data_IF_301188304213
#
_entry.id   IF_301188304213
#
_cell.length_a   1.000
_cell.length_b   1.000
_cell.length_c   1.000
_cell.angle_alpha   90.00
_cell.angle_beta   90.00
_cell.angle_gamma   90.00
#
_symmetry.space_group_name_H-M   'P 1'
#
loop_
_entity.id
_entity.type
_entity.pdbx_description
1 polymer ?
#
# COMPACT_ATOMS: atom_id res chain seq x y z
N UNK A 1 -11.68 -68.13 -17.56
CA UNK A 1 -11.27 -67.40 -18.56
C UNK A 1 -11.54 -66.18 -18.72
N UNK A 2 -10.46 -65.14 -17.66
CA UNK A 2 -9.85 -63.97 -18.40
C UNK A 2 -10.34 -63.30 -18.68
N UNK A 3 -10.95 -61.86 -18.89
CA UNK A 3 -9.98 -60.90 -18.02
C UNK A 3 -10.69 -59.59 -17.19
N UNK A 4 -10.60 -58.87 -16.14
CA UNK A 4 -9.67 -57.71 -16.00
C UNK A 4 -9.95 -56.72 -16.12
N UNK A 5 -10.85 -55.46 -15.30
CA UNK A 5 -10.49 -53.95 -15.19
C UNK A 5 -11.16 -53.27 -16.33
N UNK A 6 -11.32 -52.30 -16.06
CA UNK A 6 -11.10 -50.82 -15.39
C UNK A 6 -12.13 -50.13 -14.74
N UNK A 7 -12.06 -49.58 -13.98
CA UNK A 7 -12.90 -48.82 -12.98
C UNK A 7 -12.45 -47.20 -13.18
N UNK A 8 -13.40 -46.69 -13.34
CA UNK A 8 -12.88 -44.77 -13.38
C UNK A 8 -14.25 -44.36 -12.62
N UNK A 9 -14.18 -44.32 -10.94
CA UNK A 9 -14.38 -43.58 -9.87
C UNK A 9 -13.60 -42.77 -9.95
N UNK A 10 -13.40 -41.46 -10.41
CA UNK A 10 -13.20 -40.63 -9.97
C UNK A 10 -13.95 -39.87 -9.22
N UNK A 11 -14.49 -39.98 -8.23
CA UNK A 11 -15.11 -38.80 -7.31
C UNK A 11 -14.15 -38.18 -6.55
N UNK A 12 -14.25 -36.82 -7.73
CA UNK A 12 -13.05 -35.74 -7.11
C UNK A 12 -13.61 -35.43 -5.22
N UNK A 13 -12.38 -35.93 -4.77
CA UNK A 13 -12.97 -35.58 -3.20
C UNK A 13 -12.40 -34.23 -2.83
N UNK A 14 -13.49 -32.90 -3.19
CA UNK A 14 -13.11 -31.83 -2.87
C UNK A 14 -12.67 -31.89 -1.21
N UNK A 15 -11.27 -31.37 -1.21
CA UNK A 15 -10.91 -30.85 -0.08
C UNK A 15 -11.74 -29.88 0.34
N UNK A 16 -12.60 -30.06 1.99
CA UNK A 16 -12.88 -28.86 2.30
C UNK A 16 -12.15 -27.76 3.24
N UNK A 17 -11.78 -27.13 1.92
CA UNK A 17 -10.76 -25.79 2.46
C UNK A 17 -11.80 -25.05 3.80
N UNK A 18 -11.46 -25.13 4.58
CA UNK A 18 -12.14 -24.08 5.53
C UNK A 18 -11.30 -22.83 5.67
N UNK A 19 -11.84 -22.30 5.14
CA UNK A 19 -11.12 -20.81 5.20
C UNK A 19 -11.46 -20.71 6.85
N UNK A 20 -9.84 -20.19 7.30
CA UNK A 20 -9.92 -19.68 8.60
C UNK A 20 -10.62 -18.32 8.05
N UNK A 21 -11.39 -17.90 8.65
CA UNK A 21 -11.99 -16.34 9.33
C UNK A 21 -10.82 -15.64 9.58
N UNK A 22 -10.19 -14.96 8.99
CA UNK A 22 -9.49 -13.56 9.75
C UNK A 22 -9.56 -12.80 10.71
N UNK A 23 -10.36 -13.84 11.60
CA UNK A 23 -10.46 -13.18 13.10
C UNK A 23 -9.87 -13.99 13.72
N UNK A 24 -8.28 -13.92 14.23
CA UNK A 24 -7.72 -14.09 14.98
C UNK A 24 -8.60 -13.90 16.37
N UNK A 25 -8.48 -14.54 17.16
CA UNK A 25 -9.90 -14.28 18.41
C UNK A 25 -8.19 -12.89 19.10
N UNK A 26 -8.33 -12.30 18.64
CA UNK A 26 -7.51 -11.12 19.19
C UNK A 26 -8.35 -10.21 20.26
N UNK A 27 -8.23 -10.98 21.62
CA UNK A 27 -8.73 -10.06 22.65
C UNK A 27 -8.48 -8.69 22.81
N UNK A 28 -8.05 -8.06 22.12
CA UNK A 28 -7.43 -6.90 22.11
C UNK A 28 -8.28 -5.65 23.16
N UNK A 29 -8.21 -5.33 24.56
CA UNK A 29 -8.38 -4.37 25.26
C UNK A 29 -8.37 -3.04 24.59
N UNK A 30 -9.28 -2.32 23.83
CA UNK A 30 -9.65 -1.38 23.39
C UNK A 30 -9.85 -0.07 24.36
N UNK A 31 -10.45 -0.12 25.25
CA UNK A 31 -10.51 0.66 26.55
C UNK A 31 -9.68 0.79 27.68
N UNK A 32 -8.86 -0.33 27.90
CA UNK A 32 -7.63 -0.28 28.73
C UNK A 32 -6.40 0.58 27.93
N UNK A 33 -6.74 0.79 26.53
CA UNK A 33 -5.24 1.23 25.69
C UNK A 33 -5.82 2.06 25.27
N UNK A 34 -6.89 3.12 25.16
CA UNK A 34 -7.12 4.25 24.52
C UNK A 34 -8.07 4.82 25.32
N UNK A 35 -7.59 6.64 25.31
CA UNK A 35 -8.81 7.35 25.66
C UNK A 35 -10.43 7.36 25.29
N UNK A 36 -11.23 8.10 25.84
CA UNK A 36 -12.31 8.26 24.85
C UNK A 36 -12.60 9.21 23.53
N UNK A 37 -11.68 9.88 23.28
CA UNK A 37 -11.43 10.14 22.10
C UNK A 37 -10.96 9.37 20.82
N UNK A 38 -9.74 8.42 21.43
CA UNK A 38 -8.85 7.52 20.31
C UNK A 38 -10.52 6.37 20.29
N UNK A 39 -11.06 6.71 21.39
CA UNK A 39 -12.17 4.92 21.28
C UNK A 39 -13.15 5.88 20.03
N UNK A 40 -13.46 6.87 20.31
CA UNK A 40 -14.47 7.62 19.05
C UNK A 40 -13.73 7.39 17.98
N UNK A 41 -12.67 7.35 17.62
CA UNK A 41 -12.02 7.63 16.42
C UNK A 41 -11.99 6.36 15.97
N UNK A 42 -11.65 5.27 16.88
CA UNK A 42 -11.66 4.04 16.16
C UNK A 42 -12.51 3.39 16.10
N UNK A 43 -14.13 3.60 16.87
CA UNK A 43 -15.13 3.04 16.69
C UNK A 43 -15.73 3.50 15.96
N UNK A 44 -15.90 4.50 15.51
CA UNK A 44 -17.46 5.84 15.02
C UNK A 44 -16.80 6.36 13.75
N UNK A 45 -15.97 6.29 13.06
CA UNK A 45 -15.52 6.29 11.94
C UNK A 45 -16.04 5.75 10.97
N UNK A 46 -16.97 6.06 10.86
CA UNK A 46 -17.40 5.49 9.38
C UNK A 46 -17.85 6.48 8.28
N UNK A 47 -17.62 5.86 7.19
CA UNK A 47 -17.37 6.90 5.89
C UNK A 47 -16.30 7.90 5.81
N UNK A 48 -16.91 9.15 5.35
CA UNK A 48 -14.94 9.85 4.98
C UNK A 48 -14.97 10.48 6.72
N UNK A 49 -13.62 10.19 7.37
CA UNK A 49 -14.11 10.55 8.37
C UNK A 49 -12.54 11.77 8.33
N UNK A 50 -11.89 12.42 9.58
CA UNK A 50 -10.94 13.50 9.39
C UNK A 50 -10.79 13.58 11.28
N UNK A 51 -9.58 12.94 11.56
CA UNK A 51 -8.93 12.75 13.48
C UNK A 51 -8.23 14.05 12.89
N UNK A 52 -8.28 15.09 14.05
CA UNK A 52 -7.52 15.90 14.36
C UNK A 52 -6.87 16.07 15.05
N UNK A 53 -5.15 15.74 15.21
CA UNK A 53 -4.72 15.40 16.36
C UNK A 53 -3.33 16.25 16.80
N UNK A 54 -3.06 16.88 18.03
CA UNK A 54 -1.80 17.27 18.07
C UNK A 54 -0.62 16.76 18.03
N UNK A 55 0.74 17.18 18.84
CA UNK A 55 1.95 16.04 18.67
C UNK A 55 1.38 15.74 20.02
N UNK A 56 2.21 14.48 19.96
CA UNK A 56 1.87 13.37 21.01
C UNK A 56 0.83 12.65 21.13
N UNK A 57 -0.38 13.06 20.80
CA UNK A 57 -1.63 12.61 20.75
C UNK A 57 -2.08 11.44 20.52
N UNK A 58 -0.93 10.65 20.26
CA UNK A 58 -1.30 9.03 19.37
C UNK A 58 -2.11 8.75 18.04
N UNK A 59 -2.03 9.55 17.46
CA UNK A 59 -2.30 9.79 16.22
C UNK A 59 -1.90 8.53 15.00
N UNK A 60 -0.97 7.84 14.87
CA UNK A 60 -0.09 6.57 15.33
C UNK A 60 -1.14 5.24 15.39
N UNK A 61 -1.37 5.73 16.88
CA UNK A 61 -2.31 4.43 18.00
C UNK A 61 -3.26 4.29 17.28
N UNK A 62 -4.55 5.44 17.21
CA UNK A 62 -5.40 5.40 16.91
C UNK A 62 -5.78 5.11 15.05
N UNK A 63 -4.57 4.92 14.48
CA UNK A 63 -4.39 3.80 12.88
C UNK A 63 -4.40 2.82 13.18
N UNK A 64 -3.20 2.21 14.15
CA UNK A 64 -3.01 1.00 14.09
C UNK A 64 -4.30 0.06 14.96
N UNK A 65 -5.01 0.56 16.04
CA UNK A 65 -6.35 0.42 16.81
C UNK A 65 -7.40 0.25 15.83
N UNK A 66 -8.06 0.97 15.09
CA UNK A 66 -9.15 1.56 13.89
C UNK A 66 -8.38 0.07 12.72
N UNK A 67 -7.11 -0.17 11.92
CA UNK A 67 -6.78 -1.11 11.74
C UNK A 67 -7.35 -2.60 12.26
N UNK A 68 -6.71 -2.56 13.29
CA UNK A 68 -7.41 -3.87 13.91
C UNK A 68 -8.77 -4.24 14.15
N UNK A 69 -9.72 -2.92 14.37
CA UNK A 69 -11.14 -3.14 14.38
C UNK A 69 -12.07 -3.26 13.35
N UNK A 70 -10.98 -2.54 11.97
CA UNK A 70 -11.85 -3.14 11.15
C UNK A 70 -11.89 -4.85 10.73
N UNK A 71 -10.17 -5.24 10.81
CA UNK A 71 -9.92 -6.73 10.79
C UNK A 71 -11.10 -7.49 11.84
N UNK A 72 -10.99 -7.48 12.98
CA UNK A 72 -12.00 -7.94 13.84
C UNK A 72 -13.65 -7.84 13.51
N UNK A 73 -14.12 -6.76 12.80
CA UNK A 73 -15.34 -6.53 12.32
C UNK A 73 -15.85 -7.62 11.02
N UNK A 74 -14.24 -8.40 10.35
CA UNK A 74 -14.21 -9.19 9.45
C UNK A 74 -13.94 -8.64 7.81
N UNK A 75 -13.32 -7.10 8.23
CA UNK A 75 -12.97 -6.77 6.83
C UNK A 75 -11.95 -7.13 6.25
N UNK A 76 -11.21 -8.30 5.03
CA UNK A 76 -10.46 -8.66 4.59
C UNK A 76 -9.23 -7.82 4.43
N UNK A 77 -7.82 -8.04 5.26
CA UNK A 77 -6.91 -7.02 4.84
C UNK A 77 -6.26 -6.48 3.67
N UNK A 78 -7.01 -7.07 2.70
CA UNK A 78 -6.65 -6.71 1.07
C UNK A 78 -7.37 -5.75 1.20
N UNK A 79 -8.57 -5.08 1.57
CA UNK A 79 -9.44 -4.58 1.11
C UNK A 79 -9.42 -3.06 2.12
N UNK A 80 -7.87 -3.27 2.78
CA UNK A 80 -7.99 -1.96 3.49
C UNK A 80 -6.42 -1.29 3.05
N UNK A 81 -6.12 -0.29 3.35
CA UNK A 81 -5.25 0.80 2.30
C UNK A 81 -4.51 1.30 3.35
N UNK A 82 -3.43 1.59 3.68
CA UNK A 82 -2.85 2.34 4.65
C UNK A 82 -1.86 3.05 3.83
N UNK A 83 -1.53 4.06 3.85
CA UNK A 83 -0.93 5.14 2.94
C UNK A 83 -0.24 6.27 4.04
N UNK A 84 1.19 6.18 3.69
CA UNK A 84 2.24 7.48 4.51
C UNK A 84 3.20 7.89 3.82
N UNK A 85 3.94 9.06 4.53
CA UNK A 85 4.89 9.88 3.79
C UNK A 85 6.52 9.06 3.62
N UNK A 86 6.66 8.35 4.58
CA UNK A 86 7.72 7.64 4.37
C UNK A 86 8.06 6.45 4.57
N UNK A 87 8.76 5.69 4.22
CA UNK A 87 8.97 4.04 4.07
C UNK A 87 8.88 3.57 5.79
N UNK A 88 9.79 4.31 6.90
CA UNK A 88 10.08 4.34 8.64
C UNK A 88 8.46 4.15 9.11
N UNK A 89 7.58 5.19 8.37
CA UNK A 89 6.93 5.22 9.20
C UNK A 89 5.43 3.78 8.71
N UNK A 90 5.28 3.65 7.54
CA UNK A 90 5.10 2.40 7.20
C UNK A 90 5.28 1.36 7.24
N UNK A 91 6.35 1.08 7.79
CA UNK A 91 6.96 -0.30 8.51
C UNK A 91 6.73 -0.45 9.88
N UNK A 92 7.38 1.04 10.50
CA UNK A 92 6.47 0.70 11.90
C UNK A 92 5.11 0.35 12.09
N UNK A 93 3.97 1.11 11.35
CA UNK A 93 2.73 0.80 11.68
C UNK A 93 2.52 -0.71 11.26
N UNK A 94 2.82 -1.06 10.02
CA UNK A 94 2.79 -2.27 9.87
C UNK A 94 3.22 -3.48 11.34
N UNK A 95 4.37 -3.26 11.26
CA UNK A 95 4.96 -4.04 12.70
C UNK A 95 4.42 -4.07 13.80
N UNK A 96 3.88 -2.45 14.31
CA UNK A 96 3.08 -2.86 15.34
C UNK A 96 1.43 -3.37 15.61
N UNK A 97 1.12 -2.78 14.24
CA UNK A 97 -0.45 -3.69 13.61
C UNK A 97 -0.30 -5.46 13.53
N UNK A 98 0.89 -5.96 13.67
CA UNK A 98 0.96 -6.98 13.34
C UNK A 98 1.26 -7.82 14.85
N UNK A 99 2.22 -6.96 15.78
CA UNK A 99 2.34 -7.25 16.68
C UNK A 99 1.00 -7.09 17.89
N UNK A 100 0.27 -6.59 17.75
CA UNK A 100 -1.19 -5.96 18.05
C UNK A 100 -2.01 -7.21 18.12
N UNK A 101 -1.84 -7.45 16.63
CA UNK A 101 -3.22 -8.74 15.96
C UNK A 101 -2.57 -10.32 16.35
N UNK A 102 -1.17 -10.15 16.50
CA UNK A 102 -0.67 -11.76 17.04
C UNK A 102 -0.91 -12.51 15.15
N UNK A 103 -0.44 -12.05 14.37
CA UNK A 103 -0.96 -12.29 12.85
C UNK A 103 -0.18 -11.33 11.78
N UNK A 104 -0.09 -12.02 10.90
CA UNK A 104 0.85 -11.57 9.76
C UNK A 104 -0.31 -10.74 8.65
N UNK A 105 0.15 -9.46 8.26
CA UNK A 105 -0.33 -8.77 7.50
C UNK A 105 -0.06 -8.58 5.75
N UNK A 106 0.38 -9.75 5.68
CA UNK A 106 1.34 -9.96 4.55
C UNK A 106 0.21 -9.36 3.30
N UNK A 107 -1.36 -9.23 3.27
CA UNK A 107 -2.15 -8.99 1.94
C UNK A 107 -2.64 -7.80 2.02
N UNK A 108 -2.20 -6.79 3.39
CA UNK A 108 -2.56 -5.63 3.40
C UNK A 108 -2.16 -4.75 2.36
N UNK A 109 -2.38 -3.79 2.13
CA UNK A 109 -2.17 -2.80 1.03
C UNK A 109 -1.74 -1.83 2.00
N UNK A 110 -0.18 -1.71 2.47
CA UNK A 110 0.30 -0.67 3.15
C UNK A 110 1.65 -0.29 2.82
N UNK A 111 1.85 1.25 2.94
CA UNK A 111 3.25 1.78 2.14
C UNK A 111 3.50 3.41 1.89
N UNK A 112 4.10 3.69 1.36
CA UNK A 112 3.97 5.25 0.65
C UNK A 112 3.15 5.40 -0.22
N UNK A 113 2.80 6.87 -0.64
CA UNK A 113 1.69 7.08 -1.59
C UNK A 113 2.71 6.56 -2.96
N UNK A 114 4.15 6.71 -2.83
CA UNK A 114 4.87 6.51 -3.80
C UNK A 114 4.81 4.82 -4.82
N UNK A 115 4.51 4.13 -2.93
CA UNK A 115 4.91 2.71 -3.33
C UNK A 115 3.63 2.06 -4.19
N UNK A 116 2.29 2.51 -3.23
CA UNK A 116 1.30 1.87 -3.72
C UNK A 116 0.63 2.76 -5.36
N UNK A 117 1.07 4.02 -5.64
CA UNK A 117 0.98 4.11 -6.91
C UNK A 117 1.64 3.81 -7.93
N UNK A 118 2.83 3.65 -7.64
CA UNK A 118 3.76 1.82 -8.49
C UNK A 118 3.37 0.89 -8.38
N UNK A 119 2.78 0.19 -7.61
CA UNK A 119 2.12 -1.25 -7.54
C UNK A 119 1.09 -1.17 -8.76
N UNK A 120 -0.25 -0.08 -8.46
CA UNK A 120 -1.51 0.35 -8.98
C UNK A 120 -0.50 0.65 -10.62
N UNK A 121 0.14 1.56 -11.07
CA UNK A 121 0.49 2.08 -12.31
C UNK A 121 1.01 0.62 -12.91
N UNK A 122 2.06 -0.47 -12.36
CA UNK A 122 2.41 -1.46 -12.88
C UNK A 122 1.26 -2.68 -13.02
N UNK A 123 0.53 -2.57 -12.51
CA UNK A 123 -0.84 -3.52 -12.45
C UNK A 123 -1.54 -2.53 -13.34
N UNK A 124 -1.66 -1.58 -13.98
CA UNK A 124 -3.00 -1.25 -14.84
C UNK A 124 -1.41 -0.65 -16.35
N UNK A 125 -0.17 -1.10 -15.96
CA UNK A 125 0.80 -0.62 -17.49
C UNK A 125 -0.21 -1.15 -18.82
N UNK A 126 -0.22 -2.41 -18.82
CA UNK A 126 -0.76 -2.42 -20.24
C UNK A 126 -2.11 -1.72 -20.73
N UNK A 127 -3.13 -1.63 -19.84
CA UNK A 127 -4.30 -1.00 -20.30
C UNK A 127 -3.88 0.39 -21.12
N UNK A 128 -2.98 1.25 -20.23
CA UNK A 128 -2.22 2.34 -21.05
C UNK A 128 -1.64 2.52 -21.66
N UNK A 129 -0.80 1.41 -22.62
CA UNK A 129 0.02 1.12 -23.67
C UNK A 129 1.62 0.81 -22.94
N UNK A 130 1.62 1.15 -21.69
CA UNK A 130 2.90 0.70 -21.19
C UNK A 130 3.14 -0.86 -20.76
N UNK A 131 4.85 -0.97 -21.05
CA UNK A 131 5.00 -1.87 -20.08
C UNK A 131 5.27 -2.21 -18.58
N UNK A 132 4.50 -3.27 -17.91
CA UNK A 132 4.79 -3.63 -16.30
C UNK A 132 6.04 -3.50 -15.83
N UNK A 133 7.22 -2.95 -16.24
CA UNK A 133 8.44 -2.77 -16.38
C UNK A 133 9.04 -1.75 -16.34
N UNK A 134 8.40 -0.54 -16.61
CA UNK A 134 9.02 0.62 -16.55
C UNK A 134 9.57 1.16 -15.35
N UNK A 135 10.85 1.92 -16.48
CA UNK A 135 11.74 2.34 -15.61
C UNK A 135 11.07 3.73 -14.66
N UNK A 136 11.74 4.30 -13.09
CA UNK A 136 11.50 5.11 -13.02
C UNK A 136 12.31 6.66 -13.18
N UNK A 137 12.10 7.55 -13.72
CA UNK A 137 13.48 8.37 -13.90
C UNK A 137 13.27 9.11 -12.22
N UNK A 138 14.95 9.33 -11.97
CA UNK A 138 14.86 9.89 -10.35
C UNK A 138 15.25 11.51 -10.94
N UNK A 139 15.48 12.12 -9.94
CA UNK A 139 16.05 13.74 -10.48
C UNK A 139 17.25 13.98 -10.79
N UNK A 140 17.95 13.03 -10.99
CA UNK A 140 19.24 13.35 -11.87
C UNK A 140 18.90 13.30 -13.04
N UNK A 141 18.50 12.12 -13.57
CA UNK A 141 18.03 11.25 -14.73
C UNK A 141 17.15 12.16 -15.26
N UNK A 142 16.14 12.98 -15.04
CA UNK A 142 15.37 13.92 -15.40
C UNK A 142 15.67 14.68 -16.14
N UNK A 143 16.71 15.47 -15.06
CA UNK A 143 17.85 16.77 -15.44
C UNK A 143 18.51 16.11 -16.99
N UNK A 144 18.98 15.20 -16.74
CA UNK A 144 19.94 14.88 -17.84
C UNK A 144 19.14 14.41 -19.13
N UNK A 145 18.28 14.12 -19.12
CA UNK A 145 16.97 14.24 -20.36
C UNK A 145 16.70 15.46 -21.04
N UNK A 146 16.42 16.25 -20.02
CA UNK A 146 16.42 17.67 -20.23
C UNK A 146 17.61 18.41 -20.65
N UNK A 147 18.87 18.24 -20.31
CA UNK A 147 19.68 18.41 -20.86
C UNK A 147 19.83 17.83 -22.52
N UNK A 148 19.59 17.11 -22.35
CA UNK A 148 19.96 16.16 -24.21
C UNK A 148 18.76 16.96 -25.05
N UNK A 149 17.26 16.91 -24.48
CA UNK A 149 16.53 17.91 -25.37
C UNK A 149 17.16 19.54 -25.29
N UNK A 150 17.69 20.23 -24.68
CA UNK A 150 18.41 21.21 -24.87
C UNK A 150 19.16 21.67 -26.11
N UNK A 151 20.41 20.28 -25.57
CA UNK A 151 21.30 20.11 -26.87
C UNK A 151 20.62 19.49 -28.69
N UNK A 152 19.76 18.73 -28.23
CA UNK A 152 18.99 18.75 -29.61
C UNK A 152 18.24 19.49 -30.29
N UNK A 153 17.68 20.77 -29.76
CA UNK A 153 16.89 22.49 -30.04
C UNK A 153 17.85 22.83 -30.61
N UNK A 154 19.07 22.91 -30.24
CA UNK A 154 20.48 23.53 -30.43
C UNK A 154 20.38 25.02 -29.77
N UNK A 155 19.75 24.74 -28.39
CA UNK A 155 19.69 26.35 -28.03
C UNK A 155 20.75 26.33 -26.86
N UNK A 156 21.68 25.98 -26.76
CA UNK A 156 23.58 26.81 -26.25
C UNK A 156 23.66 27.44 -27.41
N UNK A 157 23.30 27.32 -28.94
CA UNK A 157 24.44 27.83 -30.04
C UNK A 157 23.66 29.53 -30.22
N UNK A 158 22.55 29.39 -28.89
CA UNK A 158 22.11 31.13 -29.06
C UNK A 158 23.17 32.16 -28.36
N UNK A 159 22.74 33.60 -29.24
CA UNK A 159 23.63 34.71 -28.27
C UNK A 159 23.68 35.07 -26.99
N UNK A 160 21.93 34.73 -26.57
CA UNK A 160 21.47 34.73 -24.87
C UNK A 160 21.73 33.47 -24.36
N UNK A 161 22.36 33.43 -23.30
CA UNK A 161 22.13 32.03 -22.30
C UNK A 161 21.25 31.70 -22.01
N UNK A 162 21.22 30.35 -22.33
CA UNK A 162 19.68 29.45 -22.23
C UNK A 162 19.88 29.03 -20.70
N UNK A 163 18.96 28.81 -20.14
CA UNK A 163 18.28 28.33 -18.87
C UNK A 163 19.48 26.99 -18.25
N UNK A 164 19.73 27.04 -16.86
CA UNK A 164 20.75 25.75 -17.13
C UNK A 164 18.85 24.53 -16.81
N UNK A 165 19.81 23.41 -17.19
CA UNK A 165 18.93 22.27 -16.75
C UNK A 165 17.96 21.46 -15.23
N UNK A 166 19.02 22.10 -14.45
CA UNK A 166 18.46 22.42 -12.88
C UNK A 166 17.01 23.55 -12.67
N UNK A 167 17.42 24.58 -13.63
CA UNK A 167 16.18 25.84 -13.43
C UNK A 167 15.37 25.10 -13.64
N UNK A 168 15.05 24.87 -15.15
CA UNK A 168 14.11 23.98 -15.98
C UNK A 168 13.08 23.10 -15.09
N UNK A 169 13.91 22.01 -14.97
CA UNK A 169 13.39 20.68 -13.51
C UNK A 169 12.82 21.11 -12.57
N UNK A 170 12.81 22.63 -11.94
CA UNK A 170 12.49 22.98 -11.08
C UNK A 170 11.07 23.84 -11.17
N UNK A 171 10.95 24.10 -12.65
CA UNK A 171 9.75 25.73 -12.97
C UNK A 171 8.69 24.26 -13.35
N UNK A 172 9.02 23.03 -13.54
CA UNK A 172 8.34 22.22 -14.15
C UNK A 172 7.78 21.10 -13.88
#
# INVERSE_FOLDING_TARGET
>A
MIATTVFYDKIITMKKYKLQAFASESNIDYQGNLNPEQLKAVYEAEGPSLVLAGAGSGKTRVLIYRLAYLLEKGIPARNILLATFTNRAANEMINRAEVLLKSSLADLWAGTFHHIGNITLRKEAENLGYSSNFTIVDKEDAQDLIDDCIEDLGLYKKEKMFPKKSIIYNIY
#
